data_IF_085726558580
#
_entry.id   IF_085726558580
#
_cell.length_a   1.000
_cell.length_b   1.000
_cell.length_c   1.000
_cell.angle_alpha   90.00
_cell.angle_beta   90.00
_cell.angle_gamma   90.00
#
_symmetry.space_group_name_H-M   'P 1'
#
loop_
_entity.id
_entity.type
_entity.pdbx_description
1 polymer ?
#
# COMPACT_ATOMS: atom_id res chain seq x y z
N UNK A 1 -53.70 -6.69 54.45
CA UNK A 1 -52.96 -5.52 54.21
C UNK A 1 -51.13 -6.38 53.87
N UNK A 2 -51.17 -7.04 54.64
CA UNK A 2 -49.98 -8.07 54.09
C UNK A 2 -49.89 -8.54 52.62
N UNK A 3 -50.88 -8.00 51.88
CA UNK A 3 -51.00 -9.22 50.28
C UNK A 3 -50.27 -7.58 49.63
N UNK A 4 -50.41 -6.69 49.75
CA UNK A 4 -50.12 -5.20 49.40
C UNK A 4 -48.48 -4.88 49.53
N UNK A 5 -47.80 -5.42 50.61
CA UNK A 5 -46.60 -5.12 50.86
C UNK A 5 -45.69 -5.95 50.04
N UNK A 6 -46.22 -7.83 49.99
CA UNK A 6 -45.78 -8.44 49.37
C UNK A 6 -45.43 -8.11 47.52
N UNK A 7 -46.72 -7.45 47.32
CA UNK A 7 -46.87 -7.00 45.61
C UNK A 7 -45.93 -5.99 45.50
N UNK A 8 -46.01 -5.37 46.63
CA UNK A 8 -44.86 -3.83 46.55
C UNK A 8 -43.29 -4.22 46.04
N UNK A 9 -43.12 -5.06 47.42
CA UNK A 9 -41.58 -6.10 47.39
C UNK A 9 -41.01 -7.07 46.15
N UNK A 10 -42.16 -7.35 45.70
CA UNK A 10 -42.03 -7.79 43.94
C UNK A 10 -41.65 -7.10 43.19
N UNK A 11 -42.44 -5.92 42.95
CA UNK A 11 -42.21 -4.87 41.75
C UNK A 11 -40.61 -4.39 41.38
N UNK A 12 -40.59 -3.89 43.63
CA UNK A 12 -39.02 -3.49 43.46
C UNK A 12 -37.96 -4.18 43.16
N UNK A 13 -38.27 -5.66 43.23
CA UNK A 13 -37.41 -7.05 43.38
C UNK A 13 -37.04 -6.80 41.54
N UNK A 14 -38.37 -7.06 40.78
CA UNK A 14 -38.18 -7.18 39.42
C UNK A 14 -37.46 -5.93 38.51
N UNK A 15 -38.11 -4.29 38.96
CA UNK A 15 -37.47 -3.38 38.24
C UNK A 15 -35.83 -3.30 38.74
N UNK A 16 -35.28 -3.57 39.89
CA UNK A 16 -34.14 -3.58 39.99
C UNK A 16 -33.11 -4.92 39.60
N UNK A 17 -33.88 -5.86 38.91
CA UNK A 17 -33.47 -6.74 38.37
C UNK A 17 -33.33 -6.55 36.71
N UNK A 18 -34.11 -5.63 35.83
CA UNK A 18 -34.47 -5.31 34.50
C UNK A 18 -32.89 -4.00 34.52
N UNK A 19 -33.08 -3.23 35.35
CA UNK A 19 -32.30 -2.55 35.27
C UNK A 19 -30.85 -2.73 35.70
N UNK A 20 -30.56 -3.80 36.67
CA UNK A 20 -29.25 -4.37 36.37
C UNK A 20 -29.09 -5.48 34.95
N UNK A 21 -29.81 -6.01 34.67
CA UNK A 21 -29.93 -6.76 33.33
C UNK A 21 -29.28 -5.71 32.07
N UNK A 22 -30.05 -4.35 31.58
CA UNK A 22 -29.90 -3.29 31.13
C UNK A 22 -28.54 -2.68 31.37
N UNK A 23 -27.59 -2.69 32.29
CA UNK A 23 -26.25 -2.07 32.78
C UNK A 23 -25.22 -3.19 32.56
N UNK A 24 -25.46 -4.74 32.33
CA UNK A 24 -24.20 -5.40 31.63
C UNK A 24 -24.57 -5.60 30.56
N UNK A 25 -26.12 -5.29 29.77
CA UNK A 25 -26.10 -5.62 27.96
C UNK A 25 -25.41 -4.15 28.19
N UNK A 26 -25.28 -2.79 28.31
CA UNK A 26 -24.80 -1.86 27.73
C UNK A 26 -23.35 -1.33 28.01
N UNK A 27 -22.86 -2.26 29.31
CA UNK A 27 -21.28 -2.57 29.72
C UNK A 27 -20.45 -3.73 28.76
N UNK A 28 -21.36 -4.87 28.24
CA UNK A 28 -21.05 -5.79 26.96
C UNK A 28 -20.61 -5.42 25.87
N UNK A 29 -21.89 -4.01 25.19
CA UNK A 29 -21.88 -3.78 24.25
C UNK A 29 -20.70 -2.77 24.19
N UNK A 30 -20.20 -2.03 25.24
CA UNK A 30 -19.05 -1.13 25.00
C UNK A 30 -17.64 -1.96 25.12
N UNK A 31 -17.44 -3.06 25.55
CA UNK A 31 -16.20 -3.53 25.39
C UNK A 31 -16.53 -4.55 24.21
N UNK A 32 -17.41 -4.56 23.72
CA UNK A 32 -17.61 -5.44 21.96
C UNK A 32 -16.85 -4.28 20.85
N UNK A 33 -17.55 -2.97 21.44
CA UNK A 33 -16.81 -1.43 20.71
C UNK A 33 -15.90 -1.16 21.14
N UNK A 34 -14.99 -1.28 21.59
CA UNK A 34 -13.61 -0.97 22.17
C UNK A 34 -12.98 -2.17 21.86
N UNK A 35 -13.01 -3.61 22.16
CA UNK A 35 -12.59 -4.83 21.09
C UNK A 35 -12.77 -4.60 19.48
N UNK A 36 -13.64 -3.98 19.19
CA UNK A 36 -13.44 -3.91 17.16
C UNK A 36 -12.86 -2.48 17.31
N UNK A 37 -12.69 -1.20 18.06
CA UNK A 37 -11.75 -0.39 17.96
C UNK A 37 -10.44 -0.73 18.13
N UNK A 38 -9.91 -1.81 18.55
CA UNK A 38 -8.48 -2.13 19.24
C UNK A 38 -7.85 -2.82 18.28
N UNK A 39 -8.60 -3.55 17.28
CA UNK A 39 -8.84 -4.89 16.48
C UNK A 39 -8.68 -3.69 14.95
N UNK A 40 -9.26 -2.84 15.01
CA UNK A 40 -9.05 -1.90 13.65
C UNK A 40 -8.03 -1.38 13.75
N UNK A 41 -7.70 -0.57 15.13
CA UNK A 41 -6.59 0.24 14.98
C UNK A 41 -4.97 -0.60 14.78
N UNK A 42 -5.13 -2.30 15.46
CA UNK A 42 -4.32 -3.00 15.28
C UNK A 42 -3.92 -3.17 13.73
N UNK A 43 -5.44 -3.44 12.94
CA UNK A 43 -5.42 -4.03 11.52
C UNK A 43 -4.57 -2.77 10.93
N UNK A 44 -4.95 -1.56 11.16
CA UNK A 44 -4.64 -0.35 10.11
C UNK A 44 -2.87 -0.07 10.82
N UNK A 45 -2.03 -0.50 11.71
CA UNK A 45 -0.93 -0.41 11.99
C UNK A 45 0.07 -1.65 11.19
N UNK A 46 -0.86 -2.42 11.36
CA UNK A 46 -0.14 -4.27 10.31
C UNK A 46 0.03 -3.50 9.37
N UNK A 47 -0.87 -2.88 8.09
CA UNK A 47 -0.34 -2.32 7.00
C UNK A 47 0.92 -2.08 6.76
N UNK A 48 1.99 -2.75 6.10
CA UNK A 48 3.10 -2.49 5.54
C UNK A 48 2.99 -0.40 4.66
N UNK A 49 3.67 0.02 4.87
CA UNK A 49 3.69 1.18 4.10
C UNK A 49 4.08 0.99 2.87
N UNK A 50 2.99 1.67 1.36
CA UNK A 50 3.20 1.35 0.05
C UNK A 50 4.03 2.63 -0.02
N UNK A 51 5.05 2.29 -0.87
CA UNK A 51 5.52 3.32 -1.72
C UNK A 51 5.78 3.38 -3.34
N UNK A 52 5.29 4.49 -3.85
CA UNK A 52 4.65 4.85 -5.70
C UNK A 52 6.13 5.44 -6.08
N UNK A 53 6.62 4.59 -6.86
CA UNK A 53 8.00 4.96 -7.74
C UNK A 53 7.83 5.47 -9.54
N UNK A 54 7.93 6.48 -9.81
CA UNK A 54 7.57 6.85 -11.25
C UNK A 54 8.99 6.69 -11.84
N UNK A 55 8.80 5.17 -12.85
CA UNK A 55 10.10 4.83 -13.59
C UNK A 55 10.05 6.12 -14.46
N UNK A 56 11.65 6.03 -14.95
CA UNK A 56 12.20 6.92 -15.83
C UNK A 56 12.07 6.34 -17.06
N UNK A 57 12.39 7.21 -18.23
CA UNK A 57 13.10 6.21 -19.54
C UNK A 57 14.22 5.43 -19.18
N UNK A 58 15.30 5.20 -20.58
CA UNK A 58 16.39 4.51 -20.56
C UNK A 58 17.01 5.66 -20.47
N UNK A 59 17.01 6.54 -20.83
CA UNK A 59 17.85 7.71 -20.69
C UNK A 59 18.13 8.58 -19.07
N UNK A 60 17.43 8.01 -18.50
CA UNK A 60 17.30 9.31 -17.19
C UNK A 60 16.61 10.10 -17.07
N UNK A 61 16.45 10.84 -17.85
CA UNK A 61 15.88 12.05 -18.29
C UNK A 61 14.86 12.59 -18.33
N UNK A 62 13.53 11.43 -18.78
CA UNK A 62 12.35 11.50 -19.32
C UNK A 62 11.24 10.46 -17.99
N UNK A 63 10.37 10.93 -17.37
CA UNK A 63 9.57 10.17 -16.75
C UNK A 63 8.57 9.68 -17.72
N UNK A 64 8.27 10.27 -19.11
CA UNK A 64 6.90 10.38 -20.36
C UNK A 64 7.61 9.48 -21.12
N UNK A 65 6.97 8.24 -21.27
CA UNK A 65 7.29 7.20 -22.46
C UNK A 65 6.34 7.49 -23.52
N UNK A 66 6.66 7.11 -24.86
CA UNK A 66 5.83 7.28 -25.72
C UNK A 66 4.92 5.91 -25.94
N UNK A 67 5.84 4.79 -25.52
CA UNK A 67 5.43 3.15 -25.53
C UNK A 67 5.71 2.77 -24.60
N UNK A 68 4.87 1.88 -23.71
CA UNK A 68 5.70 0.78 -23.07
C UNK A 68 5.01 -0.39 -23.34
N UNK A 69 6.24 -1.31 -23.59
CA UNK A 69 6.28 -2.64 -23.78
C UNK A 69 6.56 -3.60 -22.95
N UNK A 70 5.75 -4.44 -21.78
CA UNK A 70 5.49 -5.54 -21.02
C UNK A 70 5.71 -6.41 -21.44
N UNK A 71 6.60 -8.04 -20.77
CA UNK A 71 6.24 -8.89 -20.68
C UNK A 71 6.07 -9.75 -19.30
N UNK A 72 4.29 -10.05 -19.44
CA UNK A 72 3.93 -11.04 -18.18
C UNK A 72 3.41 -12.52 -18.59
N UNK A 73 3.84 -13.53 -17.79
CA UNK A 73 3.55 -14.82 -18.19
C UNK A 73 4.52 -15.01 -19.38
N UNK A 74 4.84 -14.91 -20.16
CA UNK A 74 5.38 -15.57 -21.67
C UNK A 74 4.78 -14.68 -22.46
N UNK A 75 3.71 -13.72 -22.18
CA UNK A 75 3.25 -12.80 -23.03
C UNK A 75 3.60 -11.14 -23.07
N UNK A 76 3.83 -11.04 -24.22
CA UNK A 76 4.43 -9.24 -24.78
C UNK A 76 3.53 -8.66 -25.17
N UNK A 77 3.19 -7.23 -24.48
CA UNK A 77 2.00 -6.58 -24.72
C UNK A 77 2.42 -4.95 -25.24
N UNK A 78 2.24 -4.41 -25.74
CA UNK A 78 2.77 -2.82 -26.26
C UNK A 78 1.61 -1.79 -26.39
N UNK A 79 1.85 -1.09 -25.12
CA UNK A 79 1.01 0.34 -25.06
C UNK A 79 1.11 1.16 -25.32
N UNK A 80 0.33 2.42 -25.83
CA UNK A 80 0.85 3.75 -26.76
C UNK A 80 -0.29 4.27 -25.70
N UNK A 81 -0.40 5.64 -26.29
CA UNK A 81 -1.43 6.39 -25.39
C UNK A 81 -2.76 6.29 -26.18
N UNK A 82 -2.84 5.60 -27.30
CA UNK A 82 -3.92 5.56 -28.44
C UNK A 82 -4.59 4.10 -27.31
N UNK A 83 -3.73 2.98 -26.76
CA UNK A 83 -4.54 1.55 -26.37
C UNK A 83 -6.15 1.83 -26.07
N UNK A 84 -6.79 0.96 -26.56
CA UNK A 84 -7.92 0.62 -25.54
C UNK A 84 -7.98 0.33 -24.20
N UNK A 85 -7.13 -0.11 -23.72
CA UNK A 85 -6.90 -0.36 -22.38
C UNK A 85 -6.81 0.75 -21.07
N UNK A 86 -6.22 1.87 -22.15
CA UNK A 86 -6.11 3.00 -21.29
C UNK A 86 -7.12 4.09 -22.02
N UNK A 87 -8.07 3.82 -22.34
CA UNK A 87 -9.37 4.56 -22.53
C UNK A 87 -10.11 5.83 -21.11
N UNK A 88 -9.88 4.91 -19.71
CA UNK A 88 -9.72 5.33 -18.39
C UNK A 88 -8.92 6.29 -18.29
N UNK A 89 -8.06 6.81 -18.82
CA UNK A 89 -6.19 7.27 -18.47
C UNK A 89 -5.57 6.64 -17.63
N UNK A 90 -5.65 5.07 -17.13
CA UNK A 90 -5.01 4.64 -16.45
C UNK A 90 -5.09 2.92 -16.53
N UNK A 91 -4.13 2.01 -16.36
CA UNK A 91 -4.25 0.90 -16.68
C UNK A 91 -3.44 -0.05 -15.15
N UNK A 92 -4.21 -0.93 -14.72
CA UNK A 92 -3.39 -1.50 -13.49
C UNK A 92 -3.06 -2.84 -13.63
N UNK A 93 -1.98 -3.31 -13.19
CA UNK A 93 -1.09 -4.29 -13.66
C UNK A 93 -0.98 -5.30 -12.53
N UNK A 94 -1.26 -6.07 -12.85
CA UNK A 94 -0.20 -6.37 -10.56
C UNK A 94 0.62 -7.81 -11.47
N UNK A 95 1.84 -7.68 -11.04
CA UNK A 95 3.07 -8.22 -10.95
C UNK A 95 3.12 -9.96 -10.42
N UNK A 96 2.15 -9.75 -9.46
CA UNK A 96 1.95 -11.02 -8.45
C UNK A 96 3.27 -11.80 -7.96
N UNK A 97 3.39 -13.38 -8.08
CA UNK A 97 5.37 -14.00 -7.73
C UNK A 97 5.86 -13.78 -8.78
N UNK A 98 5.69 -13.51 -10.16
CA UNK A 98 6.36 -13.49 -11.47
C UNK A 98 6.98 -11.95 -11.23
N UNK A 99 6.42 -10.97 -11.15
CA UNK A 99 6.73 -9.79 -11.84
C UNK A 99 6.42 -9.61 -13.43
N UNK A 100 6.53 -8.02 -13.39
CA UNK A 100 6.11 -7.86 -14.62
C UNK A 100 7.68 -7.57 -15.32
N UNK A 101 8.00 -7.61 -16.45
CA UNK A 101 8.97 -7.33 -17.50
C UNK A 101 9.08 -6.16 -17.87
N UNK A 102 9.68 -5.35 -18.02
CA UNK A 102 9.47 -3.79 -18.92
C UNK A 102 10.76 -3.92 -20.21
N UNK A 103 10.73 -4.59 -21.19
CA UNK A 103 11.55 -4.74 -22.16
C UNK A 103 12.12 -3.31 -22.79
N UNK A 104 11.02 -2.26 -22.96
CA UNK A 104 11.39 -0.64 -23.35
C UNK A 104 11.55 -0.46 -22.43
N UNK A 105 12.18 -0.65 -21.45
CA UNK A 105 12.85 -0.25 -20.15
C UNK A 105 14.76 -0.33 -20.23
N UNK A 106 15.56 0.06 -20.84
CA UNK A 106 17.20 -0.49 -20.18
C UNK A 106 17.44 -0.11 -19.28
N UNK A 107 18.25 -1.14 -18.38
CA UNK A 107 18.38 -1.04 -16.98
C UNK A 107 19.62 -1.79 -16.83
N UNK A 108 20.43 -1.86 -15.60
CA UNK A 108 21.64 -2.79 -15.65
C UNK A 108 21.18 -4.59 -15.80
N UNK A 109 20.03 -4.65 -15.32
CA UNK A 109 19.19 -5.79 -15.68
C UNK A 109 18.41 -5.68 -16.77
N UNK A 110 18.53 -6.33 -17.80
CA UNK A 110 17.52 -6.80 -18.61
C UNK A 110 17.17 -7.48 -19.30
N UNK A 111 15.62 -7.70 -19.37
CA UNK A 111 14.86 -6.84 -19.39
C UNK A 111 14.67 -6.45 -17.55
N UNK A 112 14.50 -5.13 -16.96
CA UNK A 112 13.93 -5.20 -15.52
C UNK A 112 12.47 -5.62 -15.56
N UNK A 113 12.74 -6.33 -13.76
CA UNK A 113 11.46 -6.79 -13.77
C UNK A 113 10.65 -6.45 -12.46
N UNK A 114 9.47 -5.29 -12.51
CA UNK A 114 9.35 -5.19 -11.16
C UNK A 114 7.99 -6.07 -10.46
N UNK A 115 8.27 -6.03 -8.98
CA UNK A 115 7.00 -6.67 -8.18
C UNK A 115 6.23 -5.44 -8.00
N UNK A 116 5.03 -6.05 -7.03
CA UNK A 116 4.22 -4.91 -6.91
C UNK A 116 3.13 -4.82 -7.99
N UNK A 117 2.90 -3.59 -7.60
CA UNK A 117 1.40 -3.18 -9.12
C UNK A 117 2.12 -2.10 -9.66
N UNK A 118 1.72 -2.60 -11.27
CA UNK A 118 2.10 -1.35 -12.36
C UNK A 118 0.93 -0.78 -12.66
N UNK A 119 1.15 0.66 -12.62
CA UNK A 119 0.25 1.79 -13.27
C UNK A 119 0.91 1.69 -14.24
N UNK A 120 0.08 1.80 -15.46
CA UNK A 120 0.23 2.78 -16.77
C UNK A 120 -0.71 3.97 -16.90
N UNK A 121 -0.31 5.28 -16.91
CA UNK A 121 -1.03 6.39 -17.22
C UNK A 121 -0.63 7.10 -18.26
N UNK A 122 -2.10 7.39 -18.52
CA UNK A 122 -2.11 8.07 -20.08
C UNK A 122 -1.97 9.87 -19.67
N UNK A 123 -1.79 10.42 -20.08
CA UNK A 123 -1.03 12.13 -20.37
C UNK A 123 -1.28 12.66 -21.72
N UNK A 124 -1.01 14.15 -21.62
CA UNK A 124 -0.74 15.12 -22.36
C UNK A 124 0.57 15.10 -23.57
N UNK A 125 2.02 14.23 -22.68
CA UNK A 125 3.32 14.00 -22.89
C UNK A 125 3.32 12.80 -23.51
N UNK A 126 2.66 11.56 -23.11
CA UNK A 126 3.08 10.21 -22.99
C UNK A 126 2.05 9.69 -22.17
N UNK A 127 2.71 8.49 -21.76
CA UNK A 127 2.51 7.29 -20.61
C UNK A 127 3.53 7.43 -19.19
N UNK A 128 2.56 7.68 -18.44
CA UNK A 128 3.63 7.55 -17.36
C UNK A 128 3.40 5.96 -16.88
N UNK A 129 4.76 5.71 -16.14
CA UNK A 129 5.07 3.85 -15.71
C UNK A 129 5.26 4.38 -13.76
N UNK A 130 4.28 3.80 -13.25
CA UNK A 130 4.28 3.82 -11.70
C UNK A 130 4.29 2.24 -11.49
N UNK A 131 5.54 2.03 -10.56
CA UNK A 131 5.70 1.37 -9.85
C UNK A 131 5.05 1.13 -8.41
N UNK A 132 4.20 0.23 -7.91
CA UNK A 132 3.49 0.46 -6.15
C UNK A 132 3.79 -0.95 -6.02
N UNK A 133 4.45 -0.49 -4.90
CA UNK A 133 5.20 -1.89 -3.52
C UNK A 133 5.23 -1.29 -2.67
N UNK A 134 5.33 -2.89 -1.54
CA UNK A 134 5.57 -2.54 -0.06
C UNK A 134 7.01 -1.96 -0.18
N UNK A 135 7.24 -1.18 1.10
CA UNK A 135 8.36 -0.65 1.10
C UNK A 135 10.01 -1.19 1.49
N UNK A 136 9.42 -2.25 2.37
CA UNK A 136 10.23 -3.46 2.36
C UNK A 136 10.73 -4.13 0.80
N UNK A 137 9.86 -4.64 -0.21
CA UNK A 137 9.98 -5.35 -1.13
C UNK A 137 10.73 -3.80 -2.14
N UNK A 138 10.99 -2.01 -1.86
CA UNK A 138 11.14 -1.35 -2.61
C UNK A 138 12.90 -1.48 -1.79
N UNK A 139 12.91 -1.61 -0.69
CA UNK A 139 14.52 -1.39 -0.41
C UNK A 139 15.32 -2.82 -0.61
N UNK A 140 14.60 -4.07 -0.47
CA UNK A 140 15.34 -5.34 -1.51
C UNK A 140 15.80 -5.07 -2.54
N UNK A 141 15.19 -4.02 -3.65
CA UNK A 141 15.71 -3.46 -4.97
C UNK A 141 16.34 -2.75 -4.73
N UNK A 142 16.47 -1.34 -4.05
CA UNK A 142 17.08 -0.33 -4.07
C UNK A 142 18.62 -0.85 -3.38
N UNK A 143 18.94 -1.03 -2.68
CA UNK A 143 19.92 -1.45 -1.43
C UNK A 143 21.18 -2.27 -2.79
N UNK A 144 20.58 -3.62 -3.00
CA UNK A 144 21.77 -4.19 -4.01
C UNK A 144 21.74 -3.17 -5.35
N UNK A 145 20.95 -2.13 -5.80
CA UNK A 145 21.64 -1.34 -6.98
C UNK A 145 22.83 -0.68 -6.60
N UNK A 146 22.38 0.34 -5.17
CA UNK A 146 23.80 1.25 -4.72
C UNK A 146 24.74 0.87 -4.62
N UNK A 147 24.20 -0.45 -4.09
CA UNK A 147 25.67 -0.90 -3.20
C UNK A 147 25.45 -2.35 -3.52
N UNK A 148 27.39 -2.96 -4.14
CA UNK A 148 27.33 -4.13 -4.16
C UNK A 148 27.08 -5.09 -3.50
N UNK A 149 26.95 -6.00 -2.55
CA UNK A 149 26.16 -6.96 -2.12
C UNK A 149 28.01 -7.58 -1.87
N UNK A 150 29.04 -7.53 -2.38
CA UNK A 150 30.32 -7.87 -1.71
C UNK A 150 30.80 -6.93 -0.68
N UNK A 151 30.09 -5.78 -0.40
CA UNK A 151 29.98 -4.97 0.55
C UNK A 151 29.84 -5.53 2.16
N UNK A 152 31.02 -5.11 3.54
CA UNK A 152 30.99 -5.57 4.77
C UNK A 152 29.25 -5.30 5.09
N UNK A 153 28.29 -6.84 6.19
CA UNK A 153 27.48 -6.50 6.42
C UNK A 153 27.05 -5.33 6.61
N UNK A 154 27.83 -4.46 7.60
CA UNK A 154 27.46 -3.14 8.36
C UNK A 154 26.89 -2.00 7.64
N UNK A 155 28.15 -1.96 6.23
CA UNK A 155 27.70 -1.41 5.62
C UNK A 155 26.58 -1.09 4.60
N UNK A 156 26.10 -2.37 4.41
CA UNK A 156 25.40 -3.11 3.72
C UNK A 156 23.58 -2.46 4.84
N UNK A 157 23.46 -2.64 6.25
CA UNK A 157 22.85 -2.72 6.71
C UNK A 157 22.55 -0.48 6.84
N UNK A 158 23.89 0.05 7.36
CA UNK A 158 23.73 1.03 7.28
C UNK A 158 22.85 2.10 6.01
N UNK A 159 23.55 1.13 4.79
CA UNK A 159 22.48 2.06 3.49
C UNK A 159 20.90 1.42 3.20
N UNK A 160 20.63 0.63 4.09
CA UNK A 160 19.21 -0.10 4.15
C UNK A 160 18.71 0.89 5.12
N UNK A 161 19.17 1.28 5.93
CA UNK A 161 18.32 2.43 7.16
C UNK A 161 18.05 3.90 6.51
N UNK A 162 19.62 4.15 5.43
CA UNK A 162 19.28 5.27 4.92
C UNK A 162 18.68 5.50 3.94
N UNK A 163 18.58 4.42 3.10
CA UNK A 163 17.43 4.36 2.12
C UNK A 163 16.05 4.46 2.38
N UNK A 164 15.51 3.67 3.69
CA UNK A 164 14.05 3.72 4.18
C UNK A 164 14.03 5.00 5.04
N UNK A 165 14.85 5.56 5.68
CA UNK A 165 14.90 6.78 5.86
C UNK A 165 14.31 7.73 5.26
N UNK A 166 14.64 7.85 3.62
CA UNK A 166 14.63 8.90 2.46
C UNK A 166 13.91 8.45 1.98
N UNK A 167 13.33 7.50 1.85
CA UNK A 167 12.26 7.14 1.55
C UNK A 167 11.08 7.28 2.26
N UNK A 168 10.56 6.95 3.31
CA UNK A 168 9.50 7.85 4.89
C UNK A 168 9.56 9.03 4.51
N UNK A 169 11.09 9.44 4.34
CA UNK A 169 10.96 11.42 4.63
C UNK A 169 10.12 11.88 3.44
N UNK A 170 10.56 11.13 1.98
CA UNK A 170 9.86 11.65 0.79
C UNK A 170 8.04 11.16 0.76
N UNK A 171 7.70 10.23 1.44
CA UNK A 171 6.23 9.44 1.29
C UNK A 171 5.59 10.41 2.53
N UNK A 172 5.90 10.93 3.97
CA UNK A 172 5.45 12.15 4.66
C UNK A 172 5.64 12.92 4.23
N UNK A 173 6.46 14.14 3.32
CA UNK A 173 6.70 15.39 3.01
C UNK A 173 6.07 15.53 1.83
N UNK A 174 5.45 15.03 1.30
CA UNK A 174 4.15 14.90 -0.19
C UNK A 174 2.97 14.23 0.17
N UNK A 175 2.54 14.99 1.46
CA UNK A 175 1.07 14.26 2.09
C UNK A 175 -0.56 14.87 0.97
N UNK A 176 0.12 14.57 -0.38
CA UNK A 176 -1.12 14.87 -1.08
C UNK A 176 -0.89 13.72 -2.35
N UNK A 177 -0.70 13.02 -2.90
CA UNK A 177 -0.76 12.39 -4.00
C UNK A 177 0.37 12.59 -5.36
N UNK A 178 1.16 12.59 -4.69
CA UNK A 178 2.36 12.97 -5.20
C UNK A 178 3.30 11.76 -5.27
N UNK A 179 3.44 11.71 -6.77
CA UNK A 179 4.42 9.89 -7.21
C UNK A 179 5.85 10.55 -7.21
N UNK A 180 6.45 9.93 -6.69
CA UNK A 180 8.08 9.52 -6.35
C UNK A 180 8.62 9.25 -7.70
N UNK A 181 9.63 10.36 -8.24
CA UNK A 181 10.34 10.47 -9.66
C UNK A 181 11.10 11.82 -9.88
N UNK A 182 12.16 11.89 -10.15
CA UNK A 182 12.55 12.88 -10.83
C UNK A 182 12.19 13.42 -11.81
N UNK A 183 11.24 13.64 -12.07
CA UNK A 183 11.00 14.70 -13.65
C UNK A 183 10.57 15.69 -13.02
N UNK A 184 11.09 16.46 -13.41
CA UNK A 184 11.09 18.56 -13.66
C UNK A 184 10.34 18.81 -14.17
#
# INVERSE_FOLDING_TARGET
>A
NYFLIVLLGWLLFFGKAAEMNKRSEESAKREQKEKKKETDENKVQQREPSIRVLLTDSSWQSCYHQSVTIEQKGKEHTYTPDSRELQNDSLLLDGGTDGIAIPSIERAQNPPVYYGTLEIKKTAQGLLIINELSLEAYLEAVVPSEMPASYEEQALMAQAVCARTYAVCQMEGKQSGKIWGGCR
#
